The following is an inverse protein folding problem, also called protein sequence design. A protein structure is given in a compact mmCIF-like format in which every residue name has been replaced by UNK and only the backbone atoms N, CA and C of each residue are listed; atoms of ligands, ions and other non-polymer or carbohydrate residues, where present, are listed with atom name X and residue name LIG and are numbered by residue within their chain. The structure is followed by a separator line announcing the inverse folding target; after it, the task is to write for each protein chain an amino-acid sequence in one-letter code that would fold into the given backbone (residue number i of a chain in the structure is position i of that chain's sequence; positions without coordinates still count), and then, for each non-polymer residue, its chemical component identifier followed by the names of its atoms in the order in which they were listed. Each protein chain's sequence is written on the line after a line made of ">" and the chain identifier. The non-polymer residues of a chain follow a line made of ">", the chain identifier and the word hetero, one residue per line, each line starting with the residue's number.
data_IF_465722757627
#
_entry.id   IF_465722757627
#
_cell.length_a   1.000
_cell.length_b   1.000
_cell.length_c   1.000
_cell.angle_alpha   90.00
_cell.angle_beta   90.00
_cell.angle_gamma   90.00
#
_symmetry.space_group_name_H-M   'P 1'
#
loop_
_entity.id
_entity.type
_entity.pdbx_description
1 polymer ?
#
# COMPACT_ATOMS: atom_id res chain seq x y z
N UNK A 1 14.50 -28.99 5.78
CA UNK A 1 14.99 -28.08 5.21
C UNK A 1 15.64 -28.17 3.82
N UNK A 2 14.70 -27.23 3.54
CA UNK A 2 14.79 -27.28 2.12
C UNK A 2 14.51 -25.88 1.71
N UNK A 3 16.05 -25.03 1.33
CA UNK A 3 16.34 -24.20 0.61
C UNK A 3 15.61 -24.37 -0.79
N UNK A 4 15.15 -23.10 -1.47
CA UNK A 4 15.13 -23.19 -2.96
C UNK A 4 16.03 -23.01 -3.20
N UNK A 5 17.09 -23.35 -3.66
CA UNK A 5 18.09 -23.07 -4.95
C UNK A 5 17.74 -22.01 -6.64
N UNK A 6 17.46 -20.52 -6.03
CA UNK A 6 16.87 -20.36 -7.24
C UNK A 6 17.90 -20.14 -7.99
N UNK A 7 17.78 -20.84 -9.27
CA UNK A 7 19.41 -21.11 -10.29
C UNK A 7 19.76 -19.69 -10.66
N UNK A 8 20.64 -19.40 -10.33
CA UNK A 8 21.26 -18.07 -11.33
C UNK A 8 21.34 -18.00 -13.00
N UNK A 9 20.55 -18.62 -13.51
CA UNK A 9 20.44 -18.77 -14.92
C UNK A 9 18.75 -17.77 -15.13
N UNK A 10 18.12 -18.02 -14.26
CA UNK A 10 17.09 -16.60 -14.30
C UNK A 10 17.72 -15.38 -13.79
N UNK A 11 18.57 -15.04 -13.82
CA UNK A 11 19.07 -14.05 -13.72
C UNK A 11 19.49 -12.64 -14.73
N UNK A 12 19.73 -13.30 -15.62
CA UNK A 12 20.69 -12.70 -16.91
C UNK A 12 19.25 -12.35 -18.19
N UNK A 13 18.28 -12.57 -17.67
CA UNK A 13 16.88 -12.31 -19.00
C UNK A 13 16.85 -10.76 -18.56
N UNK A 14 16.57 -10.31 -17.35
CA UNK A 14 16.30 -9.08 -17.57
C UNK A 14 17.13 -7.44 -17.21
N UNK A 15 18.30 -7.72 -18.08
CA UNK A 15 18.70 -6.70 -18.19
C UNK A 15 18.58 -5.74 -19.28
N UNK A 16 17.60 -4.96 -18.82
CA UNK A 16 17.05 -3.52 -19.66
C UNK A 16 16.89 -2.57 -18.74
N UNK A 17 17.42 -1.80 -19.47
CA UNK A 17 18.05 0.33 -18.72
C UNK A 17 17.16 0.60 -17.40
N UNK A 18 17.39 0.82 -15.89
CA UNK A 18 16.94 1.22 -15.08
C UNK A 18 16.82 0.45 -14.14
N UNK A 19 17.85 0.22 -12.84
CA UNK A 19 17.75 -0.38 -11.66
C UNK A 19 16.57 -1.33 -11.32
N UNK A 20 16.58 -2.34 -11.58
CA UNK A 20 14.86 -3.36 -10.96
C UNK A 20 15.78 -3.54 -9.77
N UNK A 21 15.03 -2.59 -8.61
CA UNK A 21 14.50 -3.25 -7.19
C UNK A 21 14.10 -4.49 -6.94
N UNK A 22 13.95 -5.35 -7.29
CA UNK A 22 13.05 -6.76 -6.85
C UNK A 22 12.62 -6.33 -5.54
N UNK A 23 11.38 -6.16 -5.00
CA UNK A 23 10.81 -6.05 -4.27
C UNK A 23 9.99 -6.57 -4.06
N UNK A 24 9.39 -7.41 -2.84
CA UNK A 24 8.10 -8.29 -2.79
C UNK A 24 7.24 -7.79 -0.87
N UNK A 25 6.20 -7.65 -1.15
CA UNK A 25 5.53 -7.18 -0.03
C UNK A 25 4.57 -8.37 0.78
N UNK A 26 4.90 -8.76 1.56
CA UNK A 26 4.35 -9.82 2.74
C UNK A 26 3.39 -9.66 3.83
N UNK A 27 2.11 -9.71 3.74
CA UNK A 27 1.40 -9.45 5.21
C UNK A 27 1.21 -10.55 5.80
N UNK A 28 1.51 -10.45 6.90
CA UNK A 28 1.18 -11.10 8.03
C UNK A 28 0.17 -11.02 8.71
N UNK A 29 -0.11 -12.09 9.91
CA UNK A 29 -1.31 -12.35 10.34
C UNK A 29 -1.24 -11.50 11.91
N UNK A 30 -1.70 -10.18 11.89
CA UNK A 30 -2.05 -8.79 12.99
C UNK A 30 -1.44 -7.55 11.53
N UNK A 31 -1.52 -6.19 12.40
CA UNK A 31 -1.42 -5.27 11.19
C UNK A 31 0.51 -5.36 11.32
N UNK A 32 0.88 -6.46 10.55
CA UNK A 32 2.17 -6.92 10.41
C UNK A 32 2.46 -6.58 8.33
N UNK A 33 3.50 -5.64 8.39
CA UNK A 33 3.76 -5.61 6.95
C UNK A 33 5.57 -5.48 6.99
N UNK A 34 5.88 -6.69 5.93
CA UNK A 34 7.52 -6.84 5.49
C UNK A 34 7.41 -6.56 4.01
N UNK A 35 8.88 -5.37 3.76
CA UNK A 35 9.12 -5.34 2.69
C UNK A 35 10.46 -5.91 2.25
N UNK A 36 10.73 -7.17 1.64
CA UNK A 36 11.55 -7.92 1.06
C UNK A 36 12.34 -7.36 -0.27
N UNK A 37 13.32 -6.67 -0.40
CA UNK A 37 14.12 -6.72 -1.46
C UNK A 37 15.60 -7.16 -1.32
N UNK A 38 16.00 -7.55 -3.27
CA UNK A 38 17.18 -7.93 -3.11
C UNK A 38 17.92 -6.77 -3.48
N UNK A 39 19.37 -6.68 -2.57
CA UNK A 39 20.28 -5.73 -2.70
C UNK A 39 21.77 -6.85 -3.15
N UNK A 40 22.20 -6.33 -4.05
CA UNK A 40 23.47 -6.54 -4.49
C UNK A 40 24.80 -5.54 -3.53
N UNK A 41 25.44 -6.41 -3.38
CA UNK A 41 26.61 -5.63 -2.59
C UNK A 41 28.17 -5.51 -3.58
N UNK A 42 28.50 -4.51 -4.53
CA UNK A 42 29.09 -4.70 -5.14
C UNK A 42 30.80 -4.65 -4.71
N UNK A 43 31.10 -4.90 -3.63
CA UNK A 43 32.36 -4.97 -2.45
C UNK A 43 32.66 -6.26 -2.97
N UNK A 44 31.41 -7.36 -2.06
CA UNK A 44 31.84 -8.59 -2.13
C UNK A 44 31.48 -9.30 -3.14
N UNK A 45 30.71 -8.87 -4.49
CA UNK A 45 30.05 -9.36 -5.45
C UNK A 45 29.03 -10.44 -5.11
N UNK A 46 28.43 -10.73 -4.09
CA UNK A 46 27.52 -11.16 -3.96
C UNK A 46 25.55 -10.54 -3.66
N UNK A 47 24.95 -10.96 -4.15
CA UNK A 47 23.47 -10.19 -3.68
C UNK A 47 22.57 -11.20 -2.27
N UNK A 48 22.05 -10.52 -1.76
CA UNK A 48 21.35 -11.40 -0.55
C UNK A 48 19.63 -10.45 -0.63
N UNK A 49 18.88 -11.16 -0.13
CA UNK A 49 17.35 -10.66 0.47
C UNK A 49 17.19 -9.91 1.69
N UNK A 50 17.13 -8.87 1.13
CA UNK A 50 16.76 -8.26 2.81
C UNK A 50 15.38 -7.99 3.31
N UNK A 51 14.99 -8.38 4.31
CA UNK A 51 13.61 -8.07 5.00
C UNK A 51 13.38 -6.60 5.94
N UNK A 52 12.46 -6.00 5.33
CA UNK A 52 12.03 -4.27 6.16
C UNK A 52 11.18 -4.40 6.81
N UNK A 53 10.90 -4.21 7.87
CA UNK A 53 9.34 -4.04 8.76
C UNK A 53 8.85 -2.74 8.27
N UNK A 54 7.32 -2.56 7.27
CA UNK A 54 7.21 -1.80 6.66
C UNK A 54 5.90 -1.25 7.07
N UNK A 55 5.00 -1.31 8.44
CA UNK A 55 4.08 -1.57 8.98
C UNK A 55 3.48 -0.13 9.42
N UNK A 56 4.02 0.63 9.78
CA UNK A 56 3.70 2.26 10.02
C UNK A 56 3.89 3.15 8.57
N UNK A 57 4.53 1.99 8.09
CA UNK A 57 4.19 2.84 6.19
C UNK A 57 3.69 2.43 4.96
N UNK A 58 3.00 1.21 6.04
CA UNK A 58 2.02 0.59 4.86
C UNK A 58 1.20 1.30 4.05
N UNK A 59 0.35 2.46 4.48
CA UNK A 59 -0.32 3.14 3.28
C UNK A 59 0.46 3.75 1.97
N UNK A 60 1.92 4.02 1.89
CA UNK A 60 2.76 4.21 0.86
C UNK A 60 2.92 3.18 -0.27
N UNK A 61 2.80 2.19 0.14
CA UNK A 61 3.01 0.34 -0.41
C UNK A 61 1.50 -0.20 -0.62
N UNK A 62 0.74 -0.27 0.19
CA UNK A 62 -0.60 -0.77 -0.14
C UNK A 62 -1.60 0.03 -0.93
N UNK A 63 -1.43 1.36 -0.95
CA UNK A 63 -2.41 2.26 -1.72
C UNK A 63 -1.69 2.81 -2.69
N UNK A 64 -2.59 3.85 -3.84
CA UNK A 64 -2.39 4.63 -4.74
C UNK A 64 -2.70 5.71 -5.25
N UNK A 65 -2.26 6.82 -5.31
CA UNK A 65 -2.44 8.45 -5.11
C UNK A 65 -3.86 8.12 -6.03
N UNK A 66 -4.85 8.69 -5.74
CA UNK A 66 -6.33 8.68 -6.47
C UNK A 66 -6.62 9.89 -7.36
N UNK A 67 -6.37 10.76 -8.13
CA UNK A 67 -6.90 11.46 -8.90
C UNK A 67 -8.25 11.51 -9.56
N UNK A 68 -8.71 12.55 -8.17
CA UNK A 68 -10.28 12.63 -8.31
C UNK A 68 -10.55 13.96 -9.24
N UNK A 69 -11.97 13.47 -9.70
CA UNK A 69 -12.05 14.60 -10.93
C UNK A 69 -12.34 15.95 -11.02
N UNK A 70 -11.75 17.03 -11.38
CA UNK A 70 -12.40 18.18 -10.72
C UNK A 70 -13.44 18.66 -10.17
N UNK A 71 -14.36 18.33 -10.77
CA UNK A 71 -15.88 18.47 -10.31
C UNK A 71 -16.54 17.88 -9.21
N UNK A 72 -15.91 16.82 -8.27
CA UNK A 72 -16.06 15.97 -7.62
C UNK A 72 -15.47 16.60 -6.35
N UNK A 73 -16.32 16.57 -5.37
CA UNK A 73 -16.12 17.08 -4.19
C UNK A 73 -15.95 16.07 -2.87
N UNK A 74 -14.99 16.89 -1.99
CA UNK A 74 -15.22 16.08 -0.51
C UNK A 74 -16.58 15.68 -0.22
N UNK A 75 -17.62 16.40 -0.58
CA UNK A 75 -18.89 15.85 -0.09
C UNK A 75 -19.54 14.95 -0.41
N UNK A 76 -19.43 14.68 -2.10
CA UNK A 76 -19.80 13.56 -2.82
C UNK A 76 -18.63 12.10 -2.49
N UNK A 77 -17.47 12.62 -1.73
CA UNK A 77 -16.71 11.34 -1.34
C UNK A 77 -17.53 10.74 0.23
N UNK A 78 -17.85 11.90 0.61
CA UNK A 78 -18.44 11.62 2.40
C UNK A 78 -19.98 10.86 1.76
N UNK A 79 -20.49 11.42 1.04
CA UNK A 79 -22.11 10.81 0.37
C UNK A 79 -21.92 9.46 0.51
N UNK A 80 -20.87 9.18 -0.27
CA UNK A 80 -20.22 7.68 -0.63
C UNK A 80 -20.41 7.20 0.31
N UNK A 81 -19.16 7.24 1.39
CA UNK A 81 -19.37 6.60 2.61
C UNK A 81 -20.48 6.59 2.99
N UNK A 82 -21.34 7.76 3.64
CA UNK A 82 -22.65 7.36 4.03
C UNK A 82 -23.46 6.69 3.54
N UNK A 83 -23.58 6.19 2.40
CA UNK A 83 -24.56 5.74 1.70
C UNK A 83 -24.40 4.19 1.33
N UNK A 84 -22.92 4.38 1.32
CA UNK A 84 -22.75 2.77 0.94
C UNK A 84 -22.10 1.84 1.91
N UNK A 85 -22.83 1.04 3.01
CA UNK A 85 -22.60 0.22 3.72
C UNK A 85 -21.03 -1.07 3.47
N UNK A 86 -21.46 -1.06 2.50
CA UNK A 86 -19.88 -1.84 1.67
C UNK A 86 -18.71 -1.50 2.25
N UNK A 87 -18.89 0.32 2.00
CA UNK A 87 -17.74 1.13 2.42
C UNK A 87 -17.20 1.95 3.92
N UNK A 88 -18.32 1.63 4.58
CA UNK A 88 -18.41 1.42 5.69
C UNK A 88 -17.83 0.23 6.59
N UNK A 89 -17.58 -0.40 6.18
CA UNK A 89 -17.15 -1.95 6.95
C UNK A 89 -15.46 -2.07 5.89
N UNK A 90 -15.30 -1.51 5.27
CA UNK A 90 -14.20 -1.54 4.61
C UNK A 90 -12.71 -0.63 5.45
N UNK A 91 -13.44 0.45 5.68
CA UNK A 91 -12.76 1.93 6.20
C UNK A 91 -13.02 1.27 8.16
N UNK A 92 -11.42 1.63 8.40
CA UNK A 92 -11.11 1.29 9.86
C UNK A 92 -12.64 2.18 10.64
N UNK A 93 -13.80 1.73 11.96
CA UNK A 93 -14.96 2.32 12.21
C UNK A 93 -14.51 3.17 12.90
N UNK A 94 -13.70 3.83 13.26
CA UNK A 94 -13.44 5.05 14.25
C UNK A 94 -13.38 6.40 13.22
N UNK A 95 -12.69 5.87 12.16
CA UNK A 95 -12.21 6.59 10.83
C UNK A 95 -13.80 7.05 10.12
N UNK A 96 -14.52 6.24 10.06
CA UNK A 96 -16.12 5.88 9.75
C UNK A 96 -16.95 7.17 10.51
N UNK A 97 -17.00 6.70 11.52
CA UNK A 97 -17.52 7.81 12.76
C UNK A 97 -17.00 8.84 12.75
N UNK A 98 -16.35 9.22 12.33
CA UNK A 98 -15.46 10.75 12.32
C UNK A 98 -15.65 11.61 10.87
N UNK A 99 -15.74 10.76 9.80
CA UNK A 99 -16.03 10.96 8.98
C UNK A 99 -17.55 11.81 8.43
N UNK A 100 -18.73 10.01 8.87
CA UNK A 100 -19.55 10.68 8.70
C UNK A 100 -19.87 11.77 9.92
N UNK A 101 -19.86 12.17 10.99
CA UNK A 101 -20.16 12.97 11.64
C UNK A 101 -19.63 14.43 11.13
N UNK A 102 -18.46 14.69 10.78
CA UNK A 102 -17.98 16.31 10.01
C UNK A 102 -19.10 15.79 8.53
N UNK A 103 -19.32 14.48 7.94
CA UNK A 103 -19.89 14.87 7.00
C UNK A 103 -21.66 15.09 6.78
N UNK A 104 -22.25 14.88 8.10
CA UNK A 104 -23.52 15.58 9.16
C UNK A 104 -23.31 16.65 9.22
N UNK A 105 -22.41 17.27 9.92
CA UNK A 105 -22.21 18.86 10.00
C UNK A 105 -21.77 19.90 9.27
N UNK A 106 -21.26 19.64 8.09
CA UNK A 106 -21.62 20.02 6.74
C UNK A 106 -22.93 20.79 6.24
N UNK A 107 -23.53 19.46 5.80
CA UNK A 107 -24.51 18.94 5.08
C UNK A 107 -26.13 19.96 5.82
N UNK A 108 -25.66 20.71 7.08
CA UNK A 108 -26.50 21.31 7.91
C UNK A 108 -26.12 22.97 7.47
N UNK A 109 -24.67 23.01 7.11
CA UNK A 109 -24.31 24.74 6.61
C UNK A 109 -24.80 25.09 4.44
N UNK A 110 -25.97 25.13 4.64
CA UNK A 110 -25.84 25.80 3.45
C UNK A 110 -25.46 26.69 2.74
N UNK A 111 -24.45 26.98 1.90
CA UNK A 111 -23.87 28.00 1.55
C UNK A 111 -24.86 28.66 0.40
#
# INVERSE_FOLDING_TARGET
>A
MNEPVVNAEKFLACRQKGSIKMSELQLFSGPRLVRKSWIYDDDKGVGDWVSTDVTERAFEYLFHELVIDPDVTLADVFGLVMDEPIMQAVFRQEFVSELCAEGRARSTVRW
#
